data_IF_987177802278
#
_entry.id   IF_987177802278
#
_cell.length_a   1.000
_cell.length_b   1.000
_cell.length_c   1.000
_cell.angle_alpha   90.00
_cell.angle_beta   90.00
_cell.angle_gamma   90.00
#
_symmetry.space_group_name_H-M   'P 1'
#
loop_
_entity.id
_entity.type
_entity.pdbx_description
1 polymer ?
#
# COMPACT_ATOMS: atom_id res chain seq x y z
N UNK A 1 -26.43 17.57 9.12
CA UNK A 1 -25.81 16.12 8.20
C UNK A 1 -25.19 16.65 6.69
N UNK A 2 -24.94 17.65 6.65
CA UNK A 2 -24.50 17.93 5.14
C UNK A 2 -22.76 17.94 4.85
N UNK A 3 -22.51 18.43 6.00
CA UNK A 3 -20.92 18.76 6.18
C UNK A 3 -19.77 16.84 6.12
N UNK A 4 -20.71 15.96 6.54
CA UNK A 4 -19.67 14.12 6.28
C UNK A 4 -19.36 14.18 4.48
N UNK A 5 -20.73 14.38 3.64
CA UNK A 5 -20.29 13.79 2.63
C UNK A 5 -19.16 14.73 1.42
N UNK A 6 -18.81 16.18 2.07
CA UNK A 6 -17.78 16.69 1.52
C UNK A 6 -16.38 16.54 2.07
N UNK A 7 -15.99 15.39 2.85
CA UNK A 7 -15.09 15.64 3.53
C UNK A 7 -14.72 14.61 2.62
N UNK A 8 -13.10 15.37 2.33
CA UNK A 8 -12.01 14.53 1.38
C UNK A 8 -10.74 13.96 2.17
N UNK A 9 -10.89 14.23 3.39
CA UNK A 9 -9.33 14.18 4.37
C UNK A 9 -9.80 13.57 5.53
N UNK A 10 -9.64 12.01 5.89
CA UNK A 10 -9.90 11.74 7.36
C UNK A 10 -8.60 11.14 7.81
N UNK A 11 -8.69 11.31 9.61
CA UNK A 11 -7.29 10.67 9.97
C UNK A 11 -8.43 10.22 11.30
N UNK A 12 -7.88 8.75 11.64
CA UNK A 12 -7.86 7.78 12.62
C UNK A 12 -6.85 7.19 12.92
N UNK A 13 -5.64 8.21 13.59
CA UNK A 13 -4.72 7.49 13.84
C UNK A 13 -4.27 7.03 15.49
N UNK A 14 -3.56 6.25 16.00
CA UNK A 14 -3.41 6.14 17.21
C UNK A 14 -4.53 5.49 18.23
N UNK A 15 -5.14 4.54 17.50
CA UNK A 15 -6.65 3.93 18.26
C UNK A 15 -6.31 2.54 17.98
N UNK A 16 -6.98 1.93 19.05
CA UNK A 16 -6.37 0.49 18.89
C UNK A 16 -7.27 -0.51 18.06
N UNK A 17 -7.88 0.21 16.80
CA UNK A 17 -8.65 -0.56 16.05
C UNK A 17 -7.64 -1.99 15.39
N UNK A 18 -8.27 -3.15 15.32
CA UNK A 18 -7.49 -4.31 15.40
C UNK A 18 -8.71 -4.77 14.02
N UNK A 19 -9.99 -4.00 13.42
CA UNK A 19 -10.51 -4.63 12.57
C UNK A 19 -11.31 -3.47 11.70
N UNK A 20 -11.74 -3.34 10.41
CA UNK A 20 -12.32 -2.85 9.78
C UNK A 20 -13.51 -3.73 9.64
N UNK A 21 -14.91 -2.93 9.97
CA UNK A 21 -16.35 -4.10 9.61
C UNK A 21 -16.56 -3.52 8.46
N UNK A 22 -16.61 -4.24 7.32
CA UNK A 22 -18.14 -3.75 6.39
C UNK A 22 -19.08 -3.05 6.78
N UNK A 23 -19.59 -2.17 6.48
CA UNK A 23 -21.06 -1.65 6.55
C UNK A 23 -21.53 -1.69 5.20
N UNK A 24 -21.84 -2.60 4.66
CA UNK A 24 -22.53 -2.12 3.21
C UNK A 24 -23.81 -1.36 3.11
N UNK A 25 -24.25 -0.32 4.18
CA UNK A 25 -24.70 0.49 4.08
C UNK A 25 -24.13 1.70 4.54
N UNK A 26 -22.68 1.92 3.93
CA UNK A 26 -22.33 2.90 4.48
C UNK A 26 -21.79 3.40 2.87
N UNK A 27 -21.61 4.22 2.09
CA UNK A 27 -20.34 4.52 1.46
C UNK A 27 -20.65 6.06 1.35
N UNK A 28 -19.21 6.44 1.02
CA UNK A 28 -18.21 7.99 0.92
C UNK A 28 -17.62 8.15 -0.55
N UNK A 29 -18.21 8.96 -0.98
CA UNK A 29 -17.45 8.93 -2.45
C UNK A 29 -16.70 10.00 -2.29
N UNK A 30 -16.74 11.08 -1.76
CA UNK A 30 -15.68 12.32 -1.71
C UNK A 30 -14.24 11.97 -1.11
N UNK A 31 -14.27 11.17 -0.31
CA UNK A 31 -12.74 10.49 0.85
C UNK A 31 -11.52 10.34 -0.28
N UNK A 32 -10.57 11.10 -0.54
CA UNK A 32 -9.78 10.54 -1.24
C UNK A 32 -8.37 10.44 -0.43
N UNK A 33 -8.45 11.31 0.74
CA UNK A 33 -6.91 11.02 1.76
C UNK A 33 -7.75 10.11 3.46
N UNK A 34 -6.70 8.82 3.45
CA UNK A 34 -7.47 8.30 4.57
C UNK A 34 -5.89 7.92 5.19
N UNK A 35 -5.81 8.42 6.43
CA UNK A 35 -4.72 8.14 7.70
C UNK A 35 -5.19 7.32 8.53
N UNK A 36 -4.75 6.19 8.98
CA UNK A 36 -4.94 4.75 10.22
C UNK A 36 -3.94 4.06 10.60
N UNK A 37 -3.06 5.44 10.67
CA UNK A 37 -1.60 5.20 11.11
C UNK A 37 -1.42 4.52 12.85
N UNK A 38 -0.60 4.19 12.95
CA UNK A 38 -0.59 3.66 14.36
C UNK A 38 -2.03 3.32 14.88
N UNK A 39 -2.46 1.46 14.46
CA UNK A 39 -3.61 1.06 15.09
C UNK A 39 -3.08 -0.71 14.74
N UNK A 40 -3.83 -1.39 15.47
CA UNK A 40 -3.45 -2.79 15.39
C UNK A 40 -3.75 -3.43 14.23
N UNK A 41 -3.95 -3.31 13.22
CA UNK A 41 -4.91 -3.96 11.89
C UNK A 41 -3.52 -4.99 11.53
N UNK A 42 -4.24 -5.88 11.79
CA UNK A 42 -3.35 -7.48 10.84
C UNK A 42 -3.89 -7.76 9.71
N UNK A 43 -4.52 -7.56 9.07
CA UNK A 43 -4.99 -8.59 8.13
C UNK A 43 -5.41 -7.27 7.01
N UNK A 44 -5.16 -7.93 5.48
CA UNK A 44 -5.58 -6.66 4.57
C UNK A 44 -6.86 -6.57 4.32
N UNK A 45 -7.93 -7.75 4.43
CA UNK A 45 -8.97 -7.78 4.01
C UNK A 45 -9.77 -6.63 5.04
N UNK A 46 -9.79 -6.27 6.09
CA UNK A 46 -9.78 -5.22 6.84
C UNK A 46 -9.39 -3.59 5.71
N UNK A 47 -8.30 -3.47 5.15
CA UNK A 47 -7.93 -2.27 4.40
C UNK A 47 -8.41 -2.99 2.59
N UNK A 48 -8.86 -3.95 2.68
CA UNK A 48 -9.87 -3.81 0.91
C UNK A 48 -11.60 -2.99 1.70
N UNK A 49 -11.51 -3.19 2.70
CA UNK A 49 -12.89 -3.07 2.88
C UNK A 49 -12.98 -1.49 2.99
N UNK A 50 -12.00 -0.80 3.43
CA UNK A 50 -11.82 0.94 3.13
C UNK A 50 -12.22 1.20 1.49
N UNK A 51 -11.85 0.01 0.62
CA UNK A 51 -12.01 0.85 -0.92
C UNK A 51 -13.11 0.45 -1.32
N UNK A 52 -14.04 -0.54 -0.40
CA UNK A 52 -15.43 -0.24 -0.03
C UNK A 52 -16.54 0.73 0.25
N UNK A 53 -15.71 1.24 1.43
CA UNK A 53 -16.84 2.48 1.94
C UNK A 53 -16.08 4.11 1.72
N UNK A 54 -14.88 3.90 0.96
CA UNK A 54 -14.37 4.94 -0.03
C UNK A 54 -13.90 5.08 -1.08
N UNK A 55 -15.37 4.93 -2.13
CA UNK A 55 -14.74 4.01 -3.34
C UNK A 55 -13.95 5.13 -4.48
N UNK A 56 -13.63 6.69 -4.10
CA UNK A 56 -12.31 7.26 -4.55
C UNK A 56 -11.30 7.38 -3.64
N UNK A 57 -10.95 6.34 -2.87
CA UNK A 57 -9.80 7.02 -1.96
C UNK A 57 -8.31 6.96 -3.13
N UNK A 58 -7.73 7.63 -2.94
CA UNK A 58 -6.40 8.24 -3.36
C UNK A 58 -5.41 8.14 -3.10
N UNK A 59 -4.87 7.96 -1.45
CA UNK A 59 -4.07 7.64 -0.61
C UNK A 59 -4.42 7.43 0.61
N UNK A 60 -3.61 6.26 0.68
CA UNK A 60 -4.30 5.17 1.89
C UNK A 60 -2.56 5.53 2.81
N UNK A 61 -2.78 6.01 4.12
CA UNK A 61 -1.49 6.04 5.15
C UNK A 61 -1.73 4.92 6.50
N UNK A 62 -1.40 3.88 5.95
CA UNK A 62 -1.25 2.43 7.07
C UNK A 62 -0.25 1.98 7.89
N UNK A 63 0.57 3.07 8.07
CA UNK A 63 1.67 2.71 8.52
C UNK A 63 1.60 2.55 10.24
N UNK A 64 2.79 2.05 10.68
CA UNK A 64 2.68 1.40 11.89
C UNK A 64 1.75 0.43 12.58
N UNK A 65 0.82 0.20 11.22
CA UNK A 65 -0.08 -1.34 11.68
C UNK A 65 0.58 -3.16 11.53
N UNK A 66 0.56 -4.11 12.40
CA UNK A 66 0.88 -4.86 12.45
C UNK A 66 0.43 -5.76 11.30
N UNK A 67 0.68 -5.34 9.97
CA UNK A 67 -0.02 -5.67 8.73
C UNK A 67 1.07 -6.76 8.46
N UNK A 68 0.36 -8.33 8.50
CA UNK A 68 1.35 -9.58 7.83
C UNK A 68 0.74 -9.89 6.60
N UNK A 69 0.29 -9.45 5.54
CA UNK A 69 0.09 -9.78 4.16
C UNK A 69 -0.70 -8.42 3.86
N UNK A 70 -0.25 -8.70 2.27
CA UNK A 70 -0.99 -7.66 1.48
C UNK A 70 -1.98 -8.27 0.13
N UNK A 71 -2.15 -9.67 0.47
CA UNK A 71 -3.07 -10.18 -0.22
C UNK A 71 -4.20 -10.79 0.04
N UNK A 72 -5.10 -10.61 -0.38
CA UNK A 72 -6.85 -11.08 -0.37
C UNK A 72 -7.15 -12.26 -1.09
N UNK A 73 -8.62 -12.84 -0.82
CA UNK A 73 -9.01 -13.95 -1.70
C UNK A 73 -10.47 -13.32 -2.40
N UNK A 74 -10.35 -11.63 -2.36
CA UNK A 74 -10.92 -11.26 -3.23
C UNK A 74 -10.76 -10.55 -4.30
N UNK A 75 -10.88 -10.06 -5.41
CA UNK A 75 -10.31 -9.28 -6.38
C UNK A 75 -10.17 -7.64 -5.83
N UNK A 76 -9.16 -7.73 -5.18
CA UNK A 76 -8.57 -6.35 -4.65
C UNK A 76 -9.08 -4.93 -5.59
N UNK A 77 -8.47 -5.37 -6.98
CA UNK A 77 -8.46 -4.00 -7.73
C UNK A 77 -9.70 -3.44 -7.90
N UNK A 78 -10.34 -4.08 -7.62
CA UNK A 78 -12.19 -3.80 -7.86
C UNK A 78 -11.80 -2.59 -6.55
N UNK A 79 -12.20 -2.78 -5.22
CA UNK A 79 -12.01 -2.06 -3.93
C UNK A 79 -11.59 -1.18 -3.88
N UNK A 80 -9.98 -0.93 -4.27
CA UNK A 80 -8.38 -0.10 -4.37
C UNK A 80 -8.28 0.26 -5.73
N UNK A 81 -9.24 0.38 -6.30
CA UNK A 81 -9.12 1.05 -8.01
C UNK A 81 -8.32 2.91 -7.85
N UNK A 82 -8.96 3.48 -7.40
CA UNK A 82 -8.48 4.75 -7.63
C UNK A 82 -6.76 4.95 -6.53
N UNK A 83 -6.29 3.89 -6.03
CA UNK A 83 -5.53 3.75 -4.69
C UNK A 83 -4.11 4.17 -5.47
N UNK A 84 -3.66 5.89 -5.61
CA UNK A 84 -2.06 6.38 -6.26
C UNK A 84 -1.43 5.78 -5.26
N UNK A 85 -1.35 6.37 -4.08
CA UNK A 85 -0.57 6.50 -2.85
C UNK A 85 -0.52 5.54 -1.70
N UNK A 86 -0.30 4.59 -1.55
CA UNK A 86 0.30 3.29 -0.13
C UNK A 86 1.68 3.82 0.78
N UNK A 87 1.36 4.00 1.71
CA UNK A 87 2.26 4.03 3.07
C UNK A 87 1.91 2.78 3.91
N UNK A 88 2.27 2.13 4.27
CA UNK A 88 2.51 0.75 4.39
C UNK A 88 4.19 0.86 5.61
N UNK A 89 4.80 1.73 6.28
CA UNK A 89 5.97 1.65 7.16
C UNK A 89 5.56 0.61 8.13
N UNK A 90 6.26 0.00 9.07
CA UNK A 90 6.38 -0.56 9.98
C UNK A 90 5.74 -1.95 9.87
N UNK A 91 4.81 -2.26 8.96
CA UNK A 91 3.97 -3.75 8.71
C UNK A 91 5.35 -4.57 8.98
N UNK A 92 4.25 -6.10 9.44
CA UNK A 92 4.96 -7.50 9.62
C UNK A 92 5.01 -8.29 8.51
N UNK A 93 4.95 -7.68 7.13
CA UNK A 93 5.05 -8.68 5.91
C UNK A 93 7.06 -9.15 5.57
N UNK A 94 6.23 -10.40 5.21
CA UNK A 94 7.43 -11.35 5.39
C UNK A 94 7.92 -11.64 4.20
N UNK A 95 7.11 -11.59 2.93
CA UNK A 95 7.19 -12.13 2.05
C UNK A 95 7.03 -11.54 0.81
N UNK A 96 7.84 -12.00 -0.56
CA UNK A 96 7.93 -11.02 -1.60
C UNK A 96 6.53 -10.88 -2.16
N UNK A 97 5.84 -12.35 -2.38
CA UNK A 97 4.74 -12.50 -3.04
C UNK A 97 3.20 -11.42 -2.57
N UNK A 98 3.52 -10.86 -0.96
CA UNK A 98 2.76 -9.90 -0.68
C UNK A 98 2.69 -8.49 -1.69
N UNK A 99 4.36 -8.23 -1.91
CA UNK A 99 4.97 -7.05 -2.81
C UNK A 99 3.91 -7.31 -4.56
N UNK A 100 3.94 -8.58 -4.89
CA UNK A 100 3.92 -9.09 -6.19
C UNK A 100 1.98 -8.99 -6.20
N UNK A 101 1.37 -8.75 -5.04
CA UNK A 101 0.23 -8.51 -4.82
C UNK A 101 -0.18 -7.43 -4.86
N UNK A 102 0.11 -6.03 -4.24
CA UNK A 102 0.27 -4.85 -4.83
C UNK A 102 0.13 -4.36 -5.95
N UNK A 103 1.08 -5.28 -7.04
CA UNK A 103 1.47 -4.94 -8.50
C UNK A 103 -0.40 -4.92 -9.00
N UNK A 104 -1.51 -5.72 -8.49
CA UNK A 104 -2.63 -6.06 -9.16
C UNK A 104 -3.11 -4.52 -8.77
N UNK A 105 -3.14 -3.73 -8.05
CA UNK A 105 -3.48 -2.44 -8.12
C UNK A 105 -3.13 -1.07 -8.96
N UNK A 106 -4.43 -1.03 -9.45
CA UNK A 106 -4.40 -0.26 -11.10
C UNK A 106 -3.40 0.53 -11.22
N UNK A 107 -3.96 2.24 -10.15
CA UNK A 107 -3.48 3.18 -10.39
C UNK A 107 -2.10 2.99 -9.48
N UNK A 108 -1.41 2.52 -8.64
CA UNK A 108 -0.65 2.57 -7.70
C UNK A 108 0.74 3.32 -8.80
N UNK A 109 1.06 4.55 -7.94
CA UNK A 109 2.00 4.77 -8.86
C UNK A 109 2.97 5.40 -7.71
N UNK A 110 2.63 5.52 -6.05
CA UNK A 110 3.65 5.92 -5.05
C UNK A 110 3.65 4.82 -4.02
N UNK A 111 4.18 3.99 -3.89
CA UNK A 111 4.54 3.26 -2.22
C UNK A 111 5.92 3.72 -1.60
N UNK A 112 5.24 3.80 -0.52
CA UNK A 112 6.38 3.59 0.78
C UNK A 112 6.19 2.76 2.03
N UNK A 113 7.63 2.00 1.59
CA UNK A 113 7.62 0.51 2.81
C UNK A 113 9.17 0.70 3.30
N UNK A 114 8.84 0.83 4.62
CA UNK A 114 10.47 0.58 5.13
C UNK A 114 10.13 -0.35 6.78
N UNK A 115 10.89 -1.18 7.12
CA UNK A 115 10.85 -2.01 8.40
C UNK A 115 10.09 -2.72 8.22
N UNK A 116 9.54 -3.43 7.16
CA UNK A 116 9.02 -4.78 6.90
C UNK A 116 10.20 -5.28 6.94
N UNK A 117 9.45 -7.11 7.52
CA UNK A 117 10.34 -8.09 7.94
C UNK A 117 11.32 -8.69 6.50
N UNK A 118 10.68 -8.75 5.09
CA UNK A 118 11.22 -9.04 4.32
C UNK A 118 12.31 -8.61 3.83
N UNK A 119 12.57 -7.06 4.36
CA UNK A 119 13.39 -5.75 3.94
C UNK A 119 14.96 -6.18 4.53
N UNK A 120 14.85 -6.87 5.42
CA UNK A 120 15.55 -6.87 6.93
C UNK A 120 16.85 -7.94 6.23
N UNK A 121 16.91 -8.67 5.04
CA UNK A 121 17.97 -9.16 4.87
C UNK A 121 19.09 -8.67 4.03
N UNK A 122 18.55 -7.64 3.64
CA UNK A 122 18.52 -6.71 2.12
C UNK A 122 19.60 -5.37 2.40
N UNK A 123 20.74 -4.82 2.42
CA UNK A 123 21.06 -3.45 2.25
C UNK A 123 20.22 -2.67 1.54
N UNK A 124 20.27 -1.52 1.69
CA UNK A 124 19.30 -0.53 0.81
C UNK A 124 19.33 -0.01 -0.55
N UNK A 125 20.44 -0.43 -0.89
CA UNK A 125 20.75 -0.64 -2.65
C UNK A 125 19.96 -1.88 -3.12
N UNK A 126 20.00 -2.98 -2.29
CA UNK A 126 19.27 -3.79 -2.28
C UNK A 126 17.80 -3.96 -2.74
N UNK A 127 17.44 -3.69 -1.57
CA UNK A 127 15.74 -3.26 -0.95
C UNK A 127 15.20 -2.42 -2.19
N UNK A 128 16.26 -1.28 -2.95
CA UNK A 128 15.92 -0.56 -3.91
C UNK A 128 15.23 -1.17 -5.45
N UNK A 129 16.74 -1.83 -5.63
CA UNK A 129 15.97 -2.33 -6.83
C UNK A 129 15.06 -3.92 -6.79
N UNK A 130 15.27 -4.60 -5.70
CA UNK A 130 14.21 -5.58 -5.13
C UNK A 130 12.80 -4.82 -5.85
N UNK A 131 12.82 -3.68 -5.13
CA UNK A 131 11.26 -3.19 -4.59
C UNK A 131 10.61 -3.06 -6.48
N UNK A 132 11.74 -2.07 -6.84
CA UNK A 132 11.32 -1.67 -8.30
C UNK A 132 10.86 -3.04 -9.56
N UNK A 133 12.01 -4.01 -9.15
CA UNK A 133 11.94 -4.84 -10.26
C UNK A 133 10.42 -6.23 -10.41
N UNK A 134 10.07 -5.88 -8.78
CA UNK A 134 8.66 -6.40 -8.81
C UNK A 134 7.53 -5.84 -8.93
N UNK A 135 7.71 -4.47 -8.60
CA UNK A 135 6.82 -2.71 -8.83
C UNK A 135 7.09 -2.39 -10.06
N UNK A 136 6.61 -2.53 -11.10
CA UNK A 136 6.56 -2.09 -12.71
C UNK A 136 6.43 -0.52 -13.12
N UNK A 137 5.46 -0.60 -11.71
CA UNK A 137 4.78 0.83 -12.51
C UNK A 137 4.29 1.74 -11.51
N UNK A 138 5.31 1.74 -10.42
CA UNK A 138 5.50 3.09 -9.56
C UNK A 138 6.64 3.97 -10.21
N UNK A 139 6.12 5.15 -10.10
CA UNK A 139 7.21 6.28 -10.11
C UNK A 139 7.57 7.23 -8.66
N UNK A 140 7.31 7.03 -7.88
CA UNK A 140 7.54 7.16 -6.87
C UNK A 140 7.80 6.21 -5.83
N UNK A 141 9.10 6.04 -5.17
CA UNK A 141 9.23 4.92 -3.83
C UNK A 141 10.16 5.57 -2.74
N UNK A 142 9.51 5.50 -1.27
CA UNK A 142 9.76 5.96 -0.12
C UNK A 142 10.02 7.20 -0.02
N UNK A 143 9.70 8.10 -0.58
CA UNK A 143 9.40 9.52 -0.80
C UNK A 143 10.57 10.17 -2.07
N UNK A 144 10.88 9.09 -2.58
CA UNK A 144 11.84 9.66 -4.28
C UNK A 144 11.23 9.39 -5.16
N UNK A 145 11.21 10.30 -6.05
CA UNK A 145 10.79 10.15 -7.88
C UNK A 145 11.79 9.11 -7.91
N UNK A 146 11.43 8.10 -9.41
CA UNK A 146 12.32 7.40 -9.88
C UNK A 146 12.33 7.74 -11.43
N UNK A 147 13.73 7.88 -11.60
CA UNK A 147 14.06 7.97 -12.90
C UNK A 147 14.52 7.40 -13.61
N UNK A 148 14.10 7.90 -15.23
CA UNK A 148 13.87 6.16 -16.23
C UNK A 148 15.79 5.88 -15.90
N UNK A 149 16.63 6.16 -15.78
CA UNK A 149 17.68 5.78 -15.60
C UNK A 149 18.13 5.09 -14.29
N UNK A 150 17.05 4.93 -13.29
CA UNK A 150 17.17 4.83 -12.25
C UNK A 150 16.47 2.83 -12.63
N UNK A 151 15.39 3.23 -12.89
CA UNK A 151 14.22 2.22 -13.40
C UNK A 151 15.48 1.33 -14.40
N UNK A 152 15.84 1.21 -15.13
CA UNK A 152 16.21 0.61 -16.53
C UNK A 152 17.20 -0.18 -15.60
N UNK A 153 18.30 0.88 -14.68
CA UNK A 153 19.29 0.14 -13.83
C UNK A 153 19.22 -0.71 -13.21
N UNK A 154 17.90 -0.48 -12.30
CA UNK A 154 17.32 -1.26 -11.23
C UNK A 154 16.82 -2.74 -11.83
N UNK A 155 16.14 -2.57 -12.98
CA UNK A 155 15.39 -3.59 -13.58
C UNK A 155 16.55 -4.50 -14.13
N UNK A 156 17.87 -4.20 -14.78
CA UNK A 156 18.76 -4.88 -15.33
C UNK A 156 19.23 -5.88 -14.16
N UNK A 157 19.45 -4.80 -12.88
CA UNK A 157 20.28 -5.74 -11.48
C UNK A 157 19.16 -6.36 -11.12
N UNK A 158 18.04 -6.55 -11.06
CA UNK A 158 16.82 -7.23 -10.86
C UNK A 158 16.53 -8.73 -11.49
N UNK A 159 16.65 -8.54 -13.11
CA UNK A 159 17.39 -9.85 -13.94
C UNK A 159 18.70 -10.57 -13.29
N UNK A 160 19.77 -9.79 -13.31
CA UNK A 160 20.64 -10.52 -12.92
C UNK A 160 20.97 -10.94 -11.36
N UNK A 161 19.94 -10.69 -10.54
CA UNK A 161 19.99 -11.41 -9.12
C UNK A 161 19.32 -12.88 -9.09
N UNK A 162 18.69 -12.61 -10.02
CA UNK A 162 17.85 -13.87 -10.03
C UNK A 162 18.17 -14.93 -11.81
N UNK A 163 18.78 -14.57 -12.19
CA UNK A 163 19.58 -15.50 -13.23
C UNK A 163 21.43 -16.37 -12.32
N UNK A 164 21.85 -15.98 -11.54
CA UNK A 164 22.70 -16.60 -11.28
C UNK A 164 22.19 -17.84 -10.25
#
# INVERSE_FOLDING_TARGET
>A
MSFIFSLEELQICSNDYTKILSDYGFQHENLKRLYITNNNITDWQSICYLGHLFSHLETLIASDNPLESFRSNEDVNIYLTYLHTLSVDKVQVSEWDDIIALTKLPCLKALRIHLAPLLKPYQKDERFFLLLGYMKNITKLNGSVITANERETSERRFIRYYSQ
#
